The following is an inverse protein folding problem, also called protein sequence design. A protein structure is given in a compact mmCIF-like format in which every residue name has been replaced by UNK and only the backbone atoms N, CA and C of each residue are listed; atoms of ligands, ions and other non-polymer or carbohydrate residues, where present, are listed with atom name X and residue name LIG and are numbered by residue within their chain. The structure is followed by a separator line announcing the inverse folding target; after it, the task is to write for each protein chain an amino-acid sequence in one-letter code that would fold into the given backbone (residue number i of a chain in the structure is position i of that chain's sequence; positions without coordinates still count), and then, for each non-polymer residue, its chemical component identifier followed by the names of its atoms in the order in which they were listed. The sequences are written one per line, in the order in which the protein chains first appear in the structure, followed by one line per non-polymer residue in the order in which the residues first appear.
data_IF_067797623031
#
_entry.id   IF_067797623031
#
_cell.length_a   1.000
_cell.length_b   1.000
_cell.length_c   1.000
_cell.angle_alpha   90.00
_cell.angle_beta   90.00
_cell.angle_gamma   90.00
#
_symmetry.space_group_name_H-M   'P 1'
#
loop_
_entity.id
_entity.type
_entity.pdbx_description
1 polymer ?
#
# COMPACT_ATOMS: atom_id res chain seq x y z
N UNK A 1 -23.83 -57.75 15.66
CA UNK A 1 -23.07 -56.69 16.10
C UNK A 1 -21.63 -55.98 16.18
N UNK A 2 -20.73 -56.70 14.98
CA UNK A 2 -19.39 -56.03 14.62
C UNK A 2 -20.16 -54.59 13.99
N UNK A 3 -20.97 -55.17 12.81
CA UNK A 3 -21.05 -54.25 11.89
C UNK A 3 -21.74 -52.65 12.59
N UNK A 4 -22.29 -52.54 13.61
CA UNK A 4 -22.65 -51.30 14.22
C UNK A 4 -21.41 -50.60 15.24
N UNK A 5 -20.40 -51.65 15.52
CA UNK A 5 -19.32 -50.92 16.79
C UNK A 5 -18.23 -50.34 15.26
N UNK A 6 -18.26 -51.29 13.64
CA UNK A 6 -17.05 -50.44 12.80
C UNK A 6 -17.79 -48.66 12.58
N UNK A 7 -19.10 -48.86 12.52
CA UNK A 7 -19.85 -47.79 11.98
C UNK A 7 -19.83 -46.45 13.11
N UNK A 8 -19.87 -46.98 14.53
CA UNK A 8 -20.03 -46.20 15.57
C UNK A 8 -18.65 -45.85 15.23
N UNK A 9 -17.60 -45.94 15.10
CA UNK A 9 -15.77 -45.52 15.47
C UNK A 9 -15.71 -45.10 13.42
N UNK A 10 -16.30 -45.05 13.02
CA UNK A 10 -15.99 -44.44 11.46
C UNK A 10 -16.79 -43.00 11.84
N UNK A 11 -17.85 -42.57 12.38
CA UNK A 11 -18.65 -41.29 12.44
C UNK A 11 -17.69 -40.64 13.80
N UNK A 12 -16.71 -41.17 14.57
CA UNK A 12 -16.21 -40.90 15.61
C UNK A 12 -14.89 -39.81 15.05
N UNK A 13 -14.25 -40.41 14.34
CA UNK A 13 -13.47 -40.21 13.15
C UNK A 13 -13.34 -39.02 12.50
N UNK A 14 -15.00 -38.52 12.09
CA UNK A 14 -14.90 -37.42 11.00
C UNK A 14 -15.25 -36.24 11.88
N UNK A 15 -15.55 -36.09 13.44
CA UNK A 15 -15.34 -34.90 14.17
C UNK A 15 -14.36 -34.52 14.54
N UNK A 16 -12.84 -35.20 14.19
CA UNK A 16 -12.01 -34.38 14.90
C UNK A 16 -10.87 -33.58 13.78
N UNK A 17 -11.92 -33.35 12.63
CA UNK A 17 -11.25 -32.57 11.29
C UNK A 17 -11.21 -31.27 11.57
N UNK A 18 -12.16 -30.58 12.27
CA UNK A 18 -12.53 -29.07 12.14
C UNK A 18 -12.32 -27.81 13.27
N UNK A 19 -11.29 -28.65 13.27
CA UNK A 19 -10.47 -27.49 14.06
C UNK A 19 -9.12 -27.12 13.91
N UNK A 20 -8.83 -26.86 12.57
CA UNK A 20 -7.40 -26.00 12.06
C UNK A 20 -7.76 -25.04 11.49
N UNK A 21 -8.75 -24.06 11.26
CA UNK A 21 -8.25 -23.20 10.18
C UNK A 21 -8.98 -21.64 11.74
N UNK A 22 -8.45 -21.70 13.11
CA UNK A 22 -9.02 -20.02 13.55
C UNK A 22 -7.32 -19.96 12.86
N UNK A 23 -7.61 -19.08 11.33
CA UNK A 23 -7.01 -18.00 11.05
C UNK A 23 -7.13 -16.64 12.68
N UNK A 24 -6.20 -16.47 12.97
CA UNK A 24 -5.94 -15.39 13.66
C UNK A 24 -5.79 -14.42 12.97
N UNK A 25 -7.22 -13.69 12.85
CA UNK A 25 -7.84 -12.19 12.62
C UNK A 25 -7.86 -11.44 13.87
N UNK A 26 -6.47 -11.34 13.96
CA UNK A 26 -5.65 -10.06 14.92
C UNK A 26 -5.74 -8.99 13.91
N UNK A 27 -6.60 -7.72 13.73
CA UNK A 27 -6.34 -6.65 13.32
C UNK A 27 -4.77 -6.07 12.68
N UNK A 28 -4.58 -6.46 11.89
CA UNK A 28 -3.02 -5.98 11.89
C UNK A 28 -2.71 -5.01 12.36
N UNK A 29 -1.86 -4.47 12.99
CA UNK A 29 -1.44 -2.91 13.04
C UNK A 29 -1.17 -2.04 12.46
N UNK A 30 -1.49 -1.29 11.95
CA UNK A 30 -0.99 -0.07 10.73
C UNK A 30 0.43 0.06 11.20
N UNK A 31 1.63 0.19 9.98
CA UNK A 31 2.60 0.78 10.06
C UNK A 31 2.91 2.12 9.53
N UNK A 32 3.14 3.42 9.77
CA UNK A 32 3.71 4.02 9.06
C UNK A 32 5.17 4.47 9.01
N UNK A 33 5.93 4.28 7.16
CA UNK A 33 7.07 4.76 6.81
C UNK A 33 6.99 6.05 6.34
N UNK A 34 7.96 7.10 6.97
CA UNK A 34 7.98 8.27 6.71
C UNK A 34 9.27 8.54 5.52
N UNK A 35 8.80 8.87 4.43
CA UNK A 35 9.72 8.74 3.53
C UNK A 35 10.76 9.69 3.89
N UNK A 36 12.32 9.79 3.79
CA UNK A 36 13.08 11.05 4.29
C UNK A 36 14.48 10.93 2.74
N UNK A 37 14.35 11.74 2.71
CA UNK A 37 14.60 13.33 2.54
C UNK A 37 13.10 13.43 1.45
N UNK A 38 12.37 14.58 1.72
CA UNK A 38 11.28 15.14 1.63
C UNK A 38 11.04 15.23 -0.32
N UNK A 39 10.33 14.91 -0.56
CA UNK A 39 10.35 15.11 -2.35
C UNK A 39 9.89 16.51 -2.87
N UNK A 40 10.85 16.95 -3.87
CA UNK A 40 10.98 17.92 -4.45
C UNK A 40 11.37 17.91 -5.92
N UNK A 41 10.14 17.76 -6.44
CA UNK A 41 9.89 17.43 -7.55
C UNK A 41 9.34 18.50 -8.60
N UNK A 42 9.65 18.63 -9.98
CA UNK A 42 9.16 19.50 -10.84
C UNK A 42 8.14 19.18 -11.90
N UNK A 43 6.94 19.76 -12.23
CA UNK A 43 5.85 19.83 -13.15
C UNK A 43 5.92 20.65 -14.27
N UNK A 44 5.28 20.82 -15.09
CA UNK A 44 4.96 21.48 -16.09
C UNK A 44 3.47 22.20 -16.04
N UNK A 45 3.30 23.15 -15.78
CA UNK A 45 2.08 24.34 -16.17
C UNK A 45 2.08 24.47 -17.68
N UNK A 46 0.52 24.69 -17.73
CA UNK A 46 -0.43 24.75 -19.00
C UNK A 46 1.02 26.04 -19.88
N UNK A 47 1.47 26.97 -18.98
CA UNK A 47 1.95 27.83 -19.60
C UNK A 47 3.52 27.58 -19.79
N UNK A 48 4.02 26.15 -19.96
CA UNK A 48 5.01 25.69 -19.71
C UNK A 48 6.31 26.01 -18.98
N UNK A 49 5.59 26.83 -18.03
CA UNK A 49 6.40 27.20 -16.70
C UNK A 49 6.84 25.89 -15.94
N UNK A 50 7.97 25.69 -15.54
CA UNK A 50 8.44 25.02 -14.57
C UNK A 50 7.93 25.24 -13.30
N UNK A 51 7.39 24.53 -12.60
CA UNK A 51 7.05 24.78 -10.80
C UNK A 51 7.32 23.63 -9.83
N UNK A 52 7.45 23.44 -8.58
CA UNK A 52 7.69 22.23 -8.22
C UNK A 52 7.36 21.94 -7.48
N UNK A 53 7.08 20.94 -6.93
CA UNK A 53 6.12 20.49 -5.63
C UNK A 53 7.26 19.86 -4.86
N UNK A 54 7.07 20.38 -3.41
CA UNK A 54 7.51 19.73 -2.19
C UNK A 54 6.50 18.89 -1.64
N UNK A 55 6.84 17.85 -1.12
CA UNK A 55 6.03 16.75 -0.38
C UNK A 55 6.52 16.19 0.28
N UNK A 56 6.01 15.62 1.63
CA UNK A 56 6.82 14.98 3.10
C UNK A 56 5.55 14.01 2.86
N UNK A 57 5.74 13.33 2.66
CA UNK A 57 5.12 11.68 2.24
C UNK A 57 5.10 10.46 3.49
N UNK A 58 4.34 10.09 3.81
CA UNK A 58 4.46 8.80 4.89
C UNK A 58 3.41 7.76 4.09
N UNK A 59 4.20 6.21 4.11
CA UNK A 59 3.22 5.34 3.33
C UNK A 59 2.82 4.87 5.02
N UNK A 60 1.04 4.10 4.62
CA UNK A 60 0.88 3.61 5.69
C UNK A 60 0.80 1.79 5.09
N UNK A 61 1.36 0.84 6.04
CA UNK A 61 1.13 -0.42 5.56
C UNK A 61 0.65 -1.10 6.35
N UNK A 62 0.27 -2.22 5.69
CA UNK A 62 -0.79 -2.87 6.90
C UNK A 62 -0.63 -4.04 8.10
N UNK A 63 0.98 -4.27 8.39
CA UNK A 63 1.35 -4.41 8.72
C UNK A 63 3.30 -5.16 8.54
N UNK A 64 3.32 -5.65 9.83
CA UNK A 64 5.02 -5.55 9.51
C UNK A 64 5.66 -6.23 8.16
N UNK A 65 4.87 -6.94 8.02
CA UNK A 65 4.93 -8.14 6.70
C UNK A 65 5.25 -7.11 5.40
N UNK A 66 4.12 -5.87 5.19
CA UNK A 66 3.87 -5.07 4.38
C UNK A 66 5.06 -3.90 4.36
N UNK A 67 5.17 -3.70 5.74
CA UNK A 67 5.92 -2.68 6.20
C UNK A 67 7.88 -3.00 5.27
N UNK A 68 7.96 -4.62 6.14
CA UNK A 68 9.16 -4.96 5.87
C UNK A 68 9.49 -5.04 3.82
N UNK A 69 8.37 -5.60 3.13
CA UNK A 69 8.39 -5.54 1.72
C UNK A 69 8.66 -3.70 0.95
N UNK A 70 7.94 -2.74 1.54
CA UNK A 70 8.30 -1.55 1.28
C UNK A 70 9.83 -0.97 1.33
N UNK A 71 10.17 -1.24 2.97
CA UNK A 71 11.46 -1.13 2.96
C UNK A 71 12.67 -1.31 2.30
N UNK A 72 12.12 -2.80 1.93
CA UNK A 72 13.18 -3.70 1.35
C UNK A 72 13.29 -3.05 -0.30
N UNK A 73 11.90 -2.51 -0.84
CA UNK A 73 12.09 -1.97 -2.21
C UNK A 73 12.14 -0.22 -2.26
N UNK A 74 13.16 0.07 -1.33
CA UNK A 74 12.76 1.70 -0.88
C UNK A 74 13.33 2.73 -1.94
N UNK A 75 14.39 2.64 -3.10
CA UNK A 75 14.49 2.84 -4.30
C UNK A 75 13.22 2.91 -5.32
N UNK A 76 12.49 1.70 -5.65
CA UNK A 76 11.23 1.72 -6.50
C UNK A 76 9.97 2.38 -5.99
N UNK A 77 10.11 2.44 -4.63
CA UNK A 77 9.00 3.64 -4.00
C UNK A 77 9.32 4.81 -4.39
N UNK A 78 10.58 5.08 -4.12
CA UNK A 78 10.93 6.64 -4.37
C UNK A 78 10.76 6.65 -5.73
N UNK A 79 11.01 6.35 -6.37
CA UNK A 79 11.15 6.49 -8.38
C UNK A 79 10.08 6.75 -8.47
N UNK A 80 9.14 5.68 -8.35
CA UNK A 80 7.58 5.45 -8.28
C UNK A 80 7.07 7.12 -8.19
N UNK A 81 6.91 7.34 -6.49
CA UNK A 81 6.69 8.76 -6.38
C UNK A 81 7.47 9.82 -7.08
N UNK A 82 8.66 10.27 -7.38
CA UNK A 82 8.83 11.29 -8.29
C UNK A 82 8.43 10.77 -9.35
N UNK A 83 8.69 9.95 -10.29
CA UNK A 83 7.77 9.89 -11.73
C UNK A 83 6.39 10.32 -11.31
N UNK A 84 5.68 10.00 -10.41
CA UNK A 84 4.02 10.31 -10.60
C UNK A 84 3.75 11.52 -10.63
N UNK A 85 4.46 12.05 -9.13
CA UNK A 85 4.86 13.73 -8.82
C UNK A 85 4.77 14.53 -10.06
N UNK A 86 5.82 14.05 -10.90
CA UNK A 86 6.42 14.92 -12.21
C UNK A 86 5.64 15.16 -13.19
N UNK A 87 4.70 14.06 -13.70
CA UNK A 87 3.64 13.67 -14.19
C UNK A 87 2.21 14.58 -13.99
N UNK A 88 2.10 14.87 -12.86
CA UNK A 88 0.73 15.93 -12.27
C UNK A 88 0.67 16.80 -12.75
N UNK A 89 -0.25 17.93 -13.34
CA UNK A 89 -0.53 18.61 -13.82
C UNK A 89 -1.14 19.56 -12.83
N UNK A 90 -1.46 20.96 -13.25
CA UNK A 90 -1.62 22.40 -12.13
C UNK A 90 -3.30 21.93 -11.75
N UNK A 91 -3.97 21.30 -12.47
CA UNK A 91 -5.17 21.18 -11.62
C UNK A 91 -5.53 19.99 -11.06
N UNK A 92 -4.41 19.27 -11.07
CA UNK A 92 -4.25 18.05 -9.87
C UNK A 92 -3.58 18.28 -8.80
N UNK A 93 -3.10 19.56 -8.67
CA UNK A 93 -2.40 19.52 -7.65
C UNK A 93 -2.92 21.23 -6.72
N UNK A 94 -3.32 21.28 -7.09
CA UNK A 94 -4.09 22.35 -6.48
C UNK A 94 -5.70 22.37 -5.90
N UNK A 95 -5.51 22.52 -4.57
CA UNK A 95 -7.47 22.33 -3.82
C UNK A 95 -7.26 20.76 -3.33
N UNK A 96 -8.37 21.01 -1.76
CA UNK A 96 -8.26 19.57 -1.22
C UNK A 96 -8.98 18.22 -1.98
N UNK A 97 -9.71 18.18 -2.99
CA UNK A 97 -10.50 17.27 -4.10
C UNK A 97 -8.64 16.83 -4.76
N UNK A 98 -8.37 17.68 -5.91
CA UNK A 98 -6.98 17.15 -6.24
C UNK A 98 -6.03 16.71 -5.88
N UNK A 99 -5.79 16.95 -4.49
CA UNK A 99 -4.29 16.10 -3.23
C UNK A 99 -5.30 15.22 -3.50
N UNK A 100 -6.51 15.03 -2.64
CA UNK A 100 -6.95 13.61 -2.44
C UNK A 100 -7.12 12.40 -4.00
N UNK A 101 -7.60 12.93 -4.66
CA UNK A 101 -7.16 12.14 -6.18
C UNK A 101 -5.56 11.74 -6.78
N UNK A 102 -5.22 12.80 -6.11
CA UNK A 102 -3.52 12.48 -5.98
C UNK A 102 -3.09 11.55 -5.00
N UNK A 103 -3.43 11.70 -4.03
CA UNK A 103 -3.04 10.59 -2.88
C UNK A 103 -3.59 9.40 -3.36
N UNK A 104 -4.78 8.76 -4.04
CA UNK A 104 -5.58 7.95 -4.69
C UNK A 104 -4.32 7.33 -5.74
N UNK A 105 -4.12 8.15 -6.61
CA UNK A 105 -3.08 7.72 -7.56
C UNK A 105 -1.90 7.37 -7.23
N UNK A 106 -1.62 7.93 -6.16
CA UNK A 106 -0.14 7.22 -5.93
C UNK A 106 0.06 5.88 -5.32
N UNK A 107 -1.09 5.84 -4.29
CA UNK A 107 -0.99 4.54 -3.86
C UNK A 107 -1.02 3.50 -4.98
N UNK A 108 -2.12 3.77 -6.25
CA UNK A 108 -2.48 2.54 -7.20
C UNK A 108 -0.73 2.51 -8.07
N UNK A 109 -0.29 3.90 -8.19
CA UNK A 109 1.29 3.86 -8.70
C UNK A 109 2.35 2.99 -7.78
N UNK A 110 2.39 3.35 -6.64
CA UNK A 110 3.21 1.98 -5.95
C UNK A 110 2.55 0.87 -5.89
N UNK A 111 1.46 0.45 -5.50
CA UNK A 111 1.03 -1.16 -5.52
C UNK A 111 1.06 -1.73 -6.87
N UNK A 112 1.13 -0.95 -8.07
CA UNK A 112 1.56 -1.60 -9.29
C UNK A 112 3.23 -1.71 -9.54
N UNK A 113 3.73 -0.87 -9.11
CA UNK A 113 5.51 -0.97 -9.14
C UNK A 113 5.54 -2.37 -8.42
N UNK A 114 5.40 -2.33 -6.97
CA UNK A 114 5.57 -3.28 -6.06
C UNK A 114 5.50 -4.59 -6.65
N UNK A 115 3.94 -4.70 -7.20
CA UNK A 115 3.51 -6.24 -7.60
C UNK A 115 4.12 -6.32 -8.78
N UNK A 116 4.89 -5.72 -9.57
CA UNK A 116 5.86 -6.14 -10.14
C UNK A 116 7.11 -7.13 -10.04
N UNK A 117 7.17 -6.27 -8.55
CA UNK A 117 8.84 -6.85 -7.85
C UNK A 117 8.47 -8.40 -7.53
N UNK A 118 7.66 -7.76 -6.84
CA UNK A 118 7.46 -8.72 -4.87
C UNK A 118 6.26 -9.50 -5.52
N UNK A 119 4.98 -9.25 -6.32
CA UNK A 119 3.76 -10.01 -6.83
C UNK A 119 3.01 -9.56 -5.27
N UNK A 120 3.12 -8.18 -4.78
CA UNK A 120 2.30 -8.08 -3.56
C UNK A 120 1.95 -6.33 -3.70
N UNK A 121 0.55 -6.09 -3.26
CA UNK A 121 0.46 -4.95 -3.13
C UNK A 121 0.42 -4.13 -1.81
N UNK A 122 1.75 -3.89 -1.12
CA UNK A 122 1.57 -4.09 0.41
C UNK A 122 1.42 -2.12 1.04
N UNK A 123 1.06 -1.40 0.08
CA UNK A 123 0.59 -0.07 0.20
C UNK A 123 -0.71 0.02 0.47
N UNK A 124 -0.94 0.13 1.73
CA UNK A 124 -2.48 0.50 2.35
C UNK A 124 -2.75 1.79 1.76
N UNK A 125 -1.62 3.02 1.96
CA UNK A 125 -2.49 4.68 1.95
C UNK A 125 -1.33 5.59 1.66
N UNK A 126 -1.22 6.24 1.52
CA UNK A 126 -0.39 7.56 1.25
C UNK A 126 -0.44 8.71 1.95
N UNK A 127 -0.41 9.13 3.05
CA UNK A 127 -0.42 10.47 3.80
C UNK A 127 0.73 11.39 2.84
N UNK A 128 0.15 12.47 2.63
CA UNK A 128 1.14 14.11 2.53
C UNK A 128 0.90 14.68 3.88
N UNK A 129 2.11 14.94 4.84
CA UNK A 129 1.64 15.26 5.74
C UNK A 129 1.81 16.88 5.41
N UNK A 130 3.06 17.54 4.37
CA UNK A 130 2.88 19.03 3.56
C UNK A 130 3.19 18.57 2.11
N UNK A 131 2.70 19.43 1.43
CA UNK A 131 2.35 19.50 0.25
C UNK A 131 2.09 21.19 -0.83
N UNK A 132 3.73 21.41 -0.92
CA UNK A 132 3.81 22.74 -1.19
C UNK A 132 3.88 23.17 -3.05
N UNK A 133 3.19 23.94 -3.45
CA UNK A 133 3.37 23.94 -4.97
C UNK A 133 4.11 25.37 -4.76
N UNK A 134 5.19 25.58 -5.68
CA UNK A 134 5.64 27.08 -6.37
C UNK A 134 5.90 27.17 -7.53
#
# INVERSE_FOLDING_TARGET
MLFRIVFSLLISSLMLASSAFAENDSPAIPIYIELRPDFIVNYTTENNRLKYIKASITIRASGTQSAGIIEANMPIVRDGLVIYLSELRSEQVTGAIAREESRKGAILVLNEKLKEETGQEPVLDVLFSSFVTQ
#
